data_IF_747618018920
#
_entry.id   IF_747618018920
#
_cell.length_a   1.000
_cell.length_b   1.000
_cell.length_c   1.000
_cell.angle_alpha   90.00
_cell.angle_beta   90.00
_cell.angle_gamma   90.00
#
_symmetry.space_group_name_H-M   'P 1'
#
loop_
_entity.id
_entity.type
_entity.pdbx_description
1 polymer ?
#
# COMPACT_ATOMS: atom_id res chain seq x y z
N UNK A 1 34.20 31.89 -35.44
CA UNK A 1 33.13 31.03 -35.04
C UNK A 1 31.75 31.73 -34.26
N UNK A 2 30.72 32.04 -35.32
CA UNK A 2 29.56 32.21 -34.91
C UNK A 2 29.15 31.05 -33.66
N UNK A 3 29.19 31.14 -32.34
CA UNK A 3 28.38 30.00 -31.29
C UNK A 3 26.91 30.69 -31.42
N UNK A 4 26.06 30.05 -31.72
CA UNK A 4 24.82 30.13 -31.60
C UNK A 4 24.68 29.96 -30.24
N UNK A 5 23.59 31.07 -29.80
CA UNK A 5 23.64 30.53 -28.40
C UNK A 5 22.26 30.15 -27.77
N UNK A 6 21.83 29.36 -29.08
CA UNK A 6 20.77 28.52 -29.01
C UNK A 6 20.92 27.23 -28.47
N UNK A 7 22.49 26.86 -28.96
CA UNK A 7 23.29 25.30 -28.71
C UNK A 7 22.97 25.08 -27.54
N UNK A 8 22.89 25.70 -26.34
CA UNK A 8 23.06 25.12 -25.02
C UNK A 8 21.59 24.79 -24.33
N UNK A 9 20.72 25.44 -25.26
CA UNK A 9 19.11 25.21 -24.86
C UNK A 9 18.89 24.07 -25.65
N UNK A 10 19.42 23.97 -26.66
CA UNK A 10 18.69 22.95 -27.12
C UNK A 10 19.32 21.62 -26.67
N UNK A 11 20.99 21.30 -26.00
CA UNK A 11 21.46 20.41 -25.52
C UNK A 11 20.80 20.00 -23.92
N UNK A 12 20.62 21.09 -23.24
CA UNK A 12 19.56 20.94 -22.34
C UNK A 12 18.60 19.73 -22.39
N UNK A 13 17.48 20.68 -23.46
CA UNK A 13 16.52 20.13 -23.93
C UNK A 13 16.69 18.83 -23.97
N UNK A 14 17.46 18.22 -25.31
CA UNK A 14 17.56 16.93 -25.55
C UNK A 14 18.07 15.89 -24.58
N UNK A 15 18.81 16.30 -24.11
CA UNK A 15 19.38 15.66 -22.42
C UNK A 15 18.20 15.43 -21.53
N UNK A 16 17.04 16.66 -21.39
CA UNK A 16 16.48 16.75 -20.39
C UNK A 16 15.17 14.92 -20.96
N UNK A 17 14.94 15.59 -22.21
CA UNK A 17 14.01 14.69 -22.99
C UNK A 17 14.59 13.23 -22.86
N UNK A 18 15.87 13.25 -23.24
CA UNK A 18 16.61 11.98 -23.08
C UNK A 18 16.28 11.20 -21.94
N UNK A 19 16.82 11.92 -20.95
CA UNK A 19 16.61 10.71 -19.55
C UNK A 19 15.17 10.84 -19.01
N UNK A 20 13.85 11.62 -19.17
CA UNK A 20 12.97 10.91 -18.45
C UNK A 20 12.73 10.06 -19.93
N UNK A 21 12.53 10.01 -20.93
CA UNK A 21 12.71 8.82 -21.78
C UNK A 21 13.33 7.58 -21.55
N UNK A 22 14.35 7.80 -20.80
CA UNK A 22 15.22 6.57 -21.02
C UNK A 22 14.92 6.16 -19.20
N UNK A 23 14.69 7.07 -18.37
CA UNK A 23 13.61 6.63 -17.21
C UNK A 23 12.63 6.07 -16.77
N UNK A 24 11.76 6.38 -18.22
CA UNK A 24 10.38 5.71 -18.16
C UNK A 24 10.66 4.23 -18.78
N UNK A 25 11.48 4.24 -20.18
CA UNK A 25 11.69 2.98 -20.68
C UNK A 25 12.20 1.88 -19.54
N UNK A 26 13.23 2.68 -18.72
CA UNK A 26 14.05 1.43 -17.41
C UNK A 26 12.71 1.22 -16.55
N UNK A 27 11.43 2.06 -16.19
CA UNK A 27 10.57 2.01 -15.37
C UNK A 27 9.51 0.96 -16.37
N UNK A 28 9.15 0.79 -17.24
CA UNK A 28 8.55 -0.05 -18.03
C UNK A 28 9.69 -1.22 -18.34
N UNK A 29 10.84 -1.48 -18.21
CA UNK A 29 11.07 -2.74 -18.03
C UNK A 29 11.73 -3.19 -16.78
N UNK A 30 12.33 -2.50 -16.30
CA UNK A 30 12.16 -2.81 -14.13
C UNK A 30 10.76 -2.89 -13.86
N UNK A 31 10.07 -2.24 -14.32
CA UNK A 31 8.23 -2.24 -13.84
C UNK A 31 7.70 -3.04 -13.52
N UNK A 32 8.14 -4.53 -14.58
CA UNK A 32 7.29 -5.63 -14.36
C UNK A 32 7.46 -6.70 -12.93
N UNK A 33 8.13 -5.99 -11.47
CA UNK A 33 7.79 -6.36 -10.25
C UNK A 33 7.01 -5.34 -9.41
N UNK A 34 6.86 -4.15 -9.60
CA UNK A 34 6.11 -3.45 -9.00
C UNK A 34 5.14 -2.28 -9.33
N UNK A 35 4.09 -2.93 -10.20
CA UNK A 35 3.21 -1.58 -10.86
C UNK A 35 1.91 -3.15 -12.10
N UNK A 36 1.60 -3.64 -11.39
CA UNK A 36 0.54 -4.08 -11.55
C UNK A 36 -0.48 -4.26 -10.07
N UNK A 37 -0.82 -3.17 -9.97
CA UNK A 37 -1.65 -3.26 -8.39
C UNK A 37 -3.09 -3.57 -9.10
N UNK A 38 -3.42 -4.50 -8.96
CA UNK A 38 -5.28 -4.66 -9.02
C UNK A 38 -5.13 -5.87 -9.01
N UNK A 39 -4.65 -7.04 -9.20
CA UNK A 39 -4.85 -8.48 -9.84
C UNK A 39 -4.07 -9.69 -8.76
N UNK A 40 -3.26 -8.97 -8.57
CA UNK A 40 -2.09 -10.37 -7.80
C UNK A 40 -2.01 -10.19 -6.32
N UNK A 41 -2.40 -8.96 -5.82
CA UNK A 41 -2.52 -8.24 -4.83
C UNK A 41 -3.09 -9.67 -3.33
N UNK A 42 -4.24 -10.72 -4.49
CA UNK A 42 -5.06 -11.37 -3.64
C UNK A 42 -4.54 -12.56 -3.32
N UNK A 43 -3.53 -12.62 -4.49
CA UNK A 43 -3.08 -14.46 -4.79
C UNK A 43 -1.82 -14.25 -3.07
N UNK A 44 -1.24 -13.39 -3.32
CA UNK A 44 -0.37 -13.56 -2.28
C UNK A 44 -0.62 -12.92 -0.73
N UNK A 45 -1.98 -12.28 -0.32
CA UNK A 45 -2.24 -11.81 0.78
C UNK A 45 -3.13 -13.28 1.17
N UNK A 46 -3.41 -14.20 0.26
CA UNK A 46 -4.15 -15.52 0.73
C UNK A 46 -3.32 -16.09 1.28
N UNK A 47 -2.25 -16.33 1.07
CA UNK A 47 -1.32 -17.06 1.85
C UNK A 47 -0.25 -16.75 2.69
N UNK A 48 -0.22 -15.35 3.22
CA UNK A 48 0.43 -14.57 4.18
C UNK A 48 -0.06 -14.63 5.24
N UNK A 49 0.56 -14.35 6.71
CA UNK A 49 0.09 -14.34 7.66
C UNK A 49 -0.90 -12.74 7.96
N UNK A 50 -1.49 -12.70 9.16
CA UNK A 50 -1.79 -11.62 9.45
C UNK A 50 -1.40 -10.32 9.86
N UNK A 51 -0.09 -10.41 10.20
CA UNK A 51 1.08 -9.67 10.20
C UNK A 51 1.23 -9.49 8.66
N UNK A 52 1.70 -9.92 8.28
CA UNK A 52 1.83 -9.63 6.63
C UNK A 52 1.25 -9.40 6.05
N UNK A 53 -0.09 -9.39 5.95
CA UNK A 53 -1.38 -8.82 5.72
C UNK A 53 -1.36 -7.18 6.11
N UNK A 54 -1.45 -7.08 7.25
CA UNK A 54 -1.15 -6.14 8.06
C UNK A 54 -0.28 -4.59 7.73
N UNK A 55 1.10 -5.50 7.19
CA UNK A 55 1.92 -4.36 6.81
C UNK A 55 1.99 -4.64 5.03
N UNK A 56 1.11 -5.32 4.26
CA UNK A 56 1.02 -5.17 2.74
C UNK A 56 -0.27 -4.41 2.14
N UNK A 57 -1.31 -4.30 2.92
CA UNK A 57 -1.97 -3.86 2.69
C UNK A 57 -2.65 -2.38 3.31
N UNK A 58 -1.33 -1.86 3.78
CA UNK A 58 -0.91 -0.97 4.36
C UNK A 58 -1.79 -0.34 5.42
N UNK A 59 -2.45 -1.23 6.37
CA UNK A 59 -2.72 -0.62 7.57
C UNK A 59 -2.00 0.22 8.59
N UNK A 60 -0.33 -0.09 8.35
CA UNK A 60 0.39 0.25 9.08
C UNK A 60 0.30 1.76 8.61
N UNK A 61 -0.14 2.27 7.59
CA UNK A 61 -0.29 3.81 7.64
C UNK A 61 -1.34 5.01 8.40
N UNK A 62 -2.28 4.20 8.66
CA UNK A 62 -3.27 4.74 9.39
C UNK A 62 -3.24 3.83 10.99
N UNK A 63 -2.70 2.78 11.13
CA UNK A 63 -3.16 2.64 12.46
C UNK A 63 -1.10 2.43 13.42
N UNK A 64 -0.43 2.39 13.01
CA UNK A 64 0.89 2.48 13.00
C UNK A 64 1.49 1.37 12.77
N UNK A 65 3.28 1.41 13.17
CA UNK A 65 3.85 0.43 12.99
C UNK A 65 3.93 -0.76 14.19
N UNK A 66 3.46 -0.23 15.83
CA UNK A 66 3.29 -0.93 16.80
C UNK A 66 1.72 -0.76 17.77
N UNK A 67 0.67 -0.39 16.58
CA UNK A 67 -0.93 -0.40 16.19
C UNK A 67 -1.51 0.75 17.23
N UNK A 68 0.04 1.78 17.57
CA UNK A 68 -0.70 2.70 18.32
C UNK A 68 -1.93 3.69 17.78
N UNK A 69 -2.01 3.49 16.82
CA UNK A 69 -2.59 4.16 15.94
C UNK A 69 -2.27 5.89 15.20
N UNK A 70 -2.46 6.22 14.43
CA UNK A 70 -1.45 7.60 13.50
C UNK A 70 -2.90 8.26 13.38
N UNK A 71 -3.73 8.35 12.10
CA UNK A 71 -4.90 8.63 11.63
C UNK A 71 -6.03 8.05 11.65
N UNK A 72 -5.75 6.34 12.39
CA UNK A 72 -6.53 5.46 12.61
C UNK A 72 -6.81 5.26 13.85
N UNK A 73 -7.90 4.53 14.40
CA UNK A 73 -7.56 4.36 16.03
C UNK A 73 -6.51 3.46 16.41
N UNK A 74 -5.92 3.64 17.73
CA UNK A 74 -5.29 2.37 18.24
C UNK A 74 -6.11 1.45 17.94
N UNK A 75 -5.18 0.32 17.58
CA UNK A 75 -5.83 -1.35 17.40
C UNK A 75 -4.98 -2.12 18.78
N UNK A 76 -4.61 -1.81 19.59
CA UNK A 76 -4.16 -2.56 20.94
C UNK A 76 -5.82 -3.04 21.94
N UNK A 77 -6.00 -3.77 22.29
CA UNK A 77 -7.20 -4.29 23.33
C UNK A 77 -8.30 -3.63 22.86
N UNK A 78 -8.36 -4.24 21.22
CA UNK A 78 -9.76 -3.89 20.17
C UNK A 78 -10.61 -4.72 21.15
N UNK A 79 -10.61 -5.81 21.33
CA UNK A 79 -11.48 -6.63 22.13
C UNK A 79 -11.86 -6.29 23.53
N UNK A 80 -11.47 -5.02 23.44
CA UNK A 80 -12.45 -4.52 25.12
C UNK A 80 -13.10 -3.48 24.37
N UNK A 81 -13.30 -3.29 23.16
CA UNK A 81 -13.70 -2.20 22.24
C UNK A 81 -14.82 -2.78 21.22
N UNK A 82 -14.52 -3.70 20.51
CA UNK A 82 -15.30 -4.13 19.74
C UNK A 82 -15.43 -5.60 19.55
N UNK A 83 -16.69 -6.39 19.28
CA UNK A 83 -17.13 -7.76 19.17
C UNK A 83 -16.24 -8.28 18.13
N UNK A 84 -15.69 -9.70 17.44
CA UNK A 84 -15.43 -10.37 16.38
C UNK A 84 -16.03 -9.91 14.65
N UNK A 85 -17.68 -10.02 15.41
CA UNK A 85 -18.57 -9.46 14.60
C UNK A 85 -18.40 -8.01 13.84
N UNK A 86 -18.21 -7.15 14.76
CA UNK A 86 -17.77 -5.46 14.70
C UNK A 86 -16.56 -5.21 13.38
N UNK A 87 -14.98 -6.40 14.29
CA UNK A 87 -13.49 -6.13 13.66
C UNK A 87 -13.83 -6.77 11.83
N UNK A 88 -14.90 -7.75 11.67
CA UNK A 88 -15.15 -8.07 10.65
C UNK A 88 -16.10 -7.59 9.62
N UNK A 89 -16.85 -6.49 9.94
CA UNK A 89 -17.31 -5.81 9.34
C UNK A 89 -16.99 -4.69 9.10
N UNK A 90 -16.15 -4.33 9.67
CA UNK A 90 -15.02 -3.11 9.34
C UNK A 90 -14.32 -3.50 8.33
N UNK A 91 -13.74 -4.63 8.23
CA UNK A 91 -12.71 -4.99 7.88
C UNK A 91 -13.05 -5.43 6.34
N UNK A 92 -14.39 -5.78 6.09
CA UNK A 92 -15.39 -5.61 4.34
C UNK A 92 -16.16 -4.42 4.04
N UNK A 93 -16.38 -3.90 5.24
CA UNK A 93 -17.00 -2.42 4.60
C UNK A 93 -16.77 -1.69 4.62
N UNK A 94 -15.10 -1.37 5.66
CA UNK A 94 -14.77 -0.16 5.79
C UNK A 94 -15.58 0.52 7.00
N UNK A 95 -14.95 1.53 7.51
CA UNK A 95 -15.26 2.55 8.40
C UNK A 95 -14.87 4.22 8.29
N UNK A 96 -16.00 4.98 7.71
CA UNK A 96 -15.66 6.05 7.93
C UNK A 96 -14.20 6.28 7.12
N UNK A 97 -13.16 6.68 7.19
CA UNK A 97 -12.22 6.63 6.14
C UNK A 97 -11.13 6.24 5.55
N UNK A 98 -11.57 4.71 6.78
CA UNK A 98 -10.78 3.36 6.34
C UNK A 98 -11.43 2.94 5.13
N UNK A 99 -11.01 2.57 3.96
CA UNK A 99 -11.15 1.27 3.04
C UNK A 99 -11.66 0.41 3.92
N UNK A 100 -12.67 -0.87 3.05
CA UNK A 100 -12.89 -2.21 2.88
C UNK A 100 -12.55 -2.77 2.44
N UNK A 101 -12.22 -4.10 2.73
CA UNK A 101 -11.99 -5.25 1.31
C UNK A 101 -10.22 -5.02 1.02
N UNK A 102 -9.52 -5.05 2.24
CA UNK A 102 -8.51 -4.75 2.38
C UNK A 102 -8.00 -6.35 2.66
N UNK A 103 -8.73 -7.27 3.15
CA UNK A 103 -8.28 -8.48 3.92
C UNK A 103 -9.24 -9.12 2.72
N UNK A 104 -8.71 -10.58 2.28
CA UNK A 104 -8.88 -11.72 1.35
C UNK A 104 -9.68 -12.25 2.31
N UNK A 105 -11.17 -13.02 1.99
CA UNK A 105 -12.27 -13.30 2.12
C UNK A 105 -11.62 -14.38 3.49
N UNK A 106 -10.79 -15.49 2.96
CA UNK A 106 -10.10 -16.77 3.27
C UNK A 106 -9.39 -16.42 4.49
N UNK A 107 -9.07 -15.02 5.11
CA UNK A 107 -8.03 -14.61 5.82
C UNK A 107 -8.74 -13.54 7.01
N UNK A 108 -10.25 -13.06 6.68
CA UNK A 108 -10.93 -12.64 7.26
C UNK A 108 -10.77 -12.86 9.06
N UNK A 109 -11.50 -14.39 8.95
CA UNK A 109 -11.58 -14.92 10.36
C UNK A 109 -10.26 -14.91 10.92
N UNK A 110 -8.92 -15.11 10.74
CA UNK A 110 -7.42 -14.97 10.77
C UNK A 110 -7.18 -13.86 11.34
N UNK A 111 -7.27 -12.91 10.34
CA UNK A 111 -6.83 -11.55 10.77
C UNK A 111 -8.00 -10.73 11.68
N UNK A 112 -9.28 -11.23 11.68
CA UNK A 112 -10.00 -10.49 12.89
C UNK A 112 -9.60 -11.28 14.42
N UNK A 113 -9.26 -12.52 14.40
CA UNK A 113 -8.29 -13.41 16.05
C UNK A 113 -7.23 -12.48 16.11
N UNK A 114 -6.52 -12.21 15.29
CA UNK A 114 -5.27 -11.86 15.30
C UNK A 114 -5.31 -10.57 15.69
N UNK A 115 -6.13 -9.52 15.33
CA UNK A 115 -6.62 -8.01 15.61
C UNK A 115 -7.23 -8.04 16.81
N UNK A 116 -7.62 -9.00 17.38
CA UNK A 116 -8.45 -9.66 19.10
C UNK A 116 -7.25 -9.43 20.24
N UNK A 117 -6.04 -10.23 19.49
CA UNK A 117 -4.96 -10.55 20.37
C UNK A 117 -3.72 -9.66 20.49
N UNK A 118 -4.07 -8.28 20.34
CA UNK A 118 -3.28 -7.08 20.49
C UNK A 118 -3.09 -6.54 21.44
N UNK A 119 -2.21 -6.66 22.40
CA UNK A 119 -2.15 -5.92 23.61
C UNK A 119 -1.19 -4.98 23.84
#
# INVERSE_FOLDING_TARGET
MKRNALFPYILIMVFGVGLIVALSLIGLYSGNEEAEGEKDSDSALSEATPEEIYSQAGCISCHGENYEGVSGPELKNVDKRLSAEEVKNVLVNGSGPMPGNLVPEEKLDEMVEWVLSLE
#
